data_IF_790180059689
#
_entry.id   IF_790180059689
#
_cell.length_a   1.000
_cell.length_b   1.000
_cell.length_c   1.000
_cell.angle_alpha   90.00
_cell.angle_beta   90.00
_cell.angle_gamma   90.00
#
_symmetry.space_group_name_H-M   'P 1'
#
loop_
_entity.id
_entity.type
_entity.pdbx_description
1 polymer ?
#
# COMPACT_ATOMS: atom_id res chain seq x y z
N UNK A 1 6.72 -22.27 36.07
CA UNK A 1 8.06 -21.93 37.06
C UNK A 1 9.24 -21.89 37.04
N UNK A 2 9.63 -21.19 36.15
CA UNK A 2 10.90 -20.39 35.21
C UNK A 2 10.74 -19.26 35.65
N UNK A 3 10.30 -18.11 36.74
CA UNK A 3 10.43 -16.65 36.50
C UNK A 3 11.23 -16.13 38.16
N UNK A 4 12.48 -16.62 38.38
CA UNK A 4 13.35 -16.54 39.62
C UNK A 4 14.55 -16.61 39.48
N UNK A 5 15.26 -16.80 38.73
CA UNK A 5 16.73 -16.68 37.87
C UNK A 5 17.80 -15.59 37.67
N UNK A 6 16.71 -14.80 37.04
CA UNK A 6 17.48 -13.55 35.92
C UNK A 6 17.67 -12.48 37.02
N UNK A 7 17.17 -12.38 38.39
CA UNK A 7 16.65 -11.06 39.20
C UNK A 7 18.12 -11.50 40.13
N UNK A 8 18.78 -12.57 40.45
CA UNK A 8 20.29 -12.47 41.40
C UNK A 8 21.52 -12.47 40.87
N UNK A 9 21.56 -12.08 39.40
CA UNK A 9 23.11 -11.44 39.45
C UNK A 9 23.90 -10.28 39.10
N UNK A 10 22.71 -9.80 40.16
CA UNK A 10 23.20 -8.17 40.25
C UNK A 10 23.49 -7.79 41.53
N UNK A 11 23.70 -8.49 42.39
CA UNK A 11 24.25 -8.27 43.75
C UNK A 11 25.42 -9.16 44.08
N UNK A 12 26.21 -8.13 42.96
CA UNK A 12 27.81 -8.14 43.63
C UNK A 12 28.98 -7.05 42.79
N UNK A 13 29.25 -5.69 42.64
CA UNK A 13 30.09 -5.05 42.18
C UNK A 13 29.76 -4.00 43.31
N UNK A 14 30.50 -3.55 44.31
CA UNK A 14 30.62 -2.11 45.30
C UNK A 14 31.46 -1.55 43.96
N UNK A 15 31.10 -1.03 43.05
CA UNK A 15 32.06 0.44 42.88
C UNK A 15 31.70 1.69 43.47
N UNK A 16 32.25 2.25 44.25
CA UNK A 16 32.75 3.32 45.11
C UNK A 16 33.23 4.29 43.98
N UNK A 17 32.41 5.14 43.24
CA UNK A 17 33.36 6.30 42.47
C UNK A 17 32.05 7.56 41.60
N UNK A 18 32.59 8.53 41.90
CA UNK A 18 31.27 9.58 40.78
C UNK A 18 31.40 9.17 39.94
N UNK A 19 31.00 8.52 39.40
CA UNK A 19 30.30 8.09 38.02
C UNK A 19 28.95 7.51 38.23
N UNK A 20 28.81 7.94 39.36
CA UNK A 20 26.96 7.19 39.72
C UNK A 20 25.68 8.29 39.59
N UNK A 21 26.17 9.74 38.92
CA UNK A 21 25.60 10.72 38.98
C UNK A 21 24.93 11.44 37.63
N UNK A 22 25.99 10.44 36.35
CA UNK A 22 25.78 10.46 34.97
C UNK A 22 24.58 9.61 34.45
N UNK A 23 24.90 8.65 35.36
CA UNK A 23 23.50 7.69 34.50
C UNK A 23 22.12 7.38 35.75
N UNK A 24 21.41 8.81 36.23
CA UNK A 24 20.52 9.14 36.37
C UNK A 24 19.84 10.18 35.71
N UNK A 25 20.21 10.52 34.41
CA UNK A 25 20.04 11.30 33.59
C UNK A 25 19.72 10.15 32.17
N UNK A 26 19.99 9.27 32.27
CA UNK A 26 19.65 8.24 31.19
C UNK A 26 18.08 7.00 31.60
N UNK A 27 18.01 7.61 32.61
CA UNK A 27 16.20 7.48 32.81
C UNK A 27 15.13 8.09 32.61
N UNK A 28 15.15 8.18 30.75
CA UNK A 28 14.37 8.47 30.58
C UNK A 28 13.70 7.32 30.24
N UNK A 29 12.11 7.25 30.15
CA UNK A 29 11.16 6.22 30.22
C UNK A 29 11.61 5.23 29.23
N UNK A 30 12.13 4.01 29.44
CA UNK A 30 11.76 2.66 29.30
C UNK A 30 10.78 2.31 29.98
N UNK A 31 9.31 3.05 29.07
CA UNK A 31 8.16 2.73 29.42
C UNK A 31 7.87 1.27 28.99
N UNK A 32 7.80 -0.12 29.94
CA UNK A 32 7.43 -0.99 29.44
C UNK A 32 6.43 -1.10 28.60
N UNK A 33 6.60 -1.09 27.45
CA UNK A 33 5.44 -0.87 25.79
C UNK A 33 4.85 -2.48 26.46
N UNK A 34 3.06 -2.59 26.24
CA UNK A 34 2.68 -3.29 26.69
C UNK A 34 2.82 -4.54 25.20
N UNK A 35 2.32 -5.80 25.47
CA UNK A 35 2.72 -6.80 24.76
C UNK A 35 1.85 -6.62 23.17
N UNK A 36 2.75 -6.10 22.07
CA UNK A 36 1.48 -6.64 21.13
C UNK A 36 1.04 -8.05 20.58
N UNK A 37 0.15 -8.39 20.58
CA UNK A 37 -0.44 -9.80 19.69
C UNK A 37 0.25 -9.95 18.69
N UNK A 38 0.69 -9.36 18.54
CA UNK A 38 2.08 -9.63 16.74
C UNK A 38 3.30 -9.76 16.67
N UNK A 39 3.78 -10.36 16.03
CA UNK A 39 5.17 -11.24 16.12
C UNK A 39 5.92 -9.59 15.22
N UNK A 40 6.34 -9.07 16.61
CA UNK A 40 7.42 -7.85 16.22
C UNK A 40 8.58 -8.50 16.08
N UNK A 41 9.67 -8.09 15.19
CA UNK A 41 10.76 -8.22 14.41
C UNK A 41 11.24 -6.97 14.67
N UNK A 42 12.28 -6.50 15.16
CA UNK A 42 13.07 -5.51 15.01
C UNK A 42 14.39 -5.47 14.28
N UNK A 43 14.07 -4.53 13.08
CA UNK A 43 15.38 -4.96 11.64
C UNK A 43 16.81 -4.20 12.39
N UNK A 44 17.53 -5.08 12.43
CA UNK A 44 18.88 -3.78 12.55
C UNK A 44 19.35 -3.16 11.83
N UNK A 45 20.29 -2.17 11.64
CA UNK A 45 20.37 -0.89 10.86
C UNK A 45 20.89 -1.49 9.63
N UNK A 46 21.57 -2.52 9.16
CA UNK A 46 22.56 -3.10 8.25
C UNK A 46 21.23 -3.92 7.36
N UNK A 47 20.75 -4.42 8.20
CA UNK A 47 19.30 -5.18 7.38
C UNK A 47 18.76 -4.61 5.70
N UNK A 48 19.00 -5.39 4.53
CA UNK A 48 18.57 -4.79 3.33
C UNK A 48 17.14 -5.61 3.33
N UNK A 49 16.56 -5.99 4.29
CA UNK A 49 15.08 -6.80 3.90
C UNK A 49 14.48 -5.51 3.47
N UNK A 50 14.13 -4.10 3.81
CA UNK A 50 13.61 -2.73 3.15
C UNK A 50 13.70 -2.45 2.33
N UNK A 51 15.04 -2.37 2.17
CA UNK A 51 15.87 -1.77 0.91
C UNK A 51 15.43 -2.75 -0.31
N UNK A 52 15.43 -4.32 0.26
CA UNK A 52 15.11 -5.00 -1.04
C UNK A 52 13.80 -5.35 -1.33
N UNK A 53 13.06 -4.68 -0.38
CA UNK A 53 11.39 -5.17 -0.55
C UNK A 53 11.09 -4.18 -1.49
N UNK A 54 11.07 -2.50 -0.83
CA UNK A 54 11.69 -1.41 -2.11
C UNK A 54 11.80 -1.45 -3.43
N UNK A 55 12.66 -1.67 -3.91
CA UNK A 55 12.82 -2.77 -4.95
C UNK A 55 12.12 -3.16 -6.25
N UNK A 56 11.24 -4.11 -5.35
CA UNK A 56 11.06 -5.27 -5.92
C UNK A 56 9.66 -4.28 -6.62
N UNK A 57 8.80 -3.76 -5.69
CA UNK A 57 7.95 -2.35 -6.20
C UNK A 57 7.88 -1.16 -6.71
N UNK A 58 9.02 -0.98 -6.95
CA UNK A 58 9.77 0.52 -7.58
C UNK A 58 9.52 0.93 -8.89
N UNK A 59 9.12 -0.26 -9.90
CA UNK A 59 9.17 -0.07 -11.21
C UNK A 59 7.93 -1.11 -11.29
N UNK A 60 6.96 -0.83 -12.36
CA UNK A 60 5.86 -1.70 -13.05
C UNK A 60 6.94 -3.32 -13.63
N UNK A 61 8.32 -3.16 -13.81
CA UNK A 61 8.56 -4.68 -14.21
C UNK A 61 8.89 -5.43 -12.95
N UNK A 62 9.31 -4.49 -11.96
CA UNK A 62 9.96 -5.52 -10.43
C UNK A 62 8.20 -5.86 -9.59
N UNK A 63 7.67 -4.70 -9.96
CA UNK A 63 5.65 -4.95 -9.42
C UNK A 63 5.41 -6.97 -10.19
N UNK A 64 5.26 -6.67 -11.55
CA UNK A 64 4.79 -8.07 -12.23
C UNK A 64 6.06 -9.08 -12.03
N UNK A 65 6.96 -8.91 -11.72
CA UNK A 65 8.14 -9.95 -11.42
C UNK A 65 7.71 -10.48 -10.19
N UNK A 66 7.55 -9.50 -9.04
CA UNK A 66 7.38 -9.92 -7.63
C UNK A 66 5.97 -10.55 -7.14
N UNK A 67 4.88 -10.29 -7.91
CA UNK A 67 3.40 -10.14 -7.62
C UNK A 67 2.98 -9.11 -6.29
N UNK A 68 4.34 -7.99 -6.39
CA UNK A 68 4.11 -7.10 -5.03
C UNK A 68 3.55 -5.90 -5.24
N UNK A 69 2.58 -5.53 -4.40
CA UNK A 69 2.26 -3.90 -4.10
C UNK A 69 2.84 -3.05 -3.16
N UNK A 70 3.22 -1.88 -3.15
CA UNK A 70 3.51 -1.19 -1.30
C UNK A 70 2.20 -0.01 -0.87
N UNK A 71 1.79 -0.12 -0.36
CA UNK A 71 0.83 0.83 0.28
C UNK A 71 1.03 1.61 1.22
N UNK A 72 1.97 2.71 0.93
CA UNK A 72 2.50 3.79 1.75
C UNK A 72 1.42 4.70 2.55
N UNK A 73 1.41 4.74 3.90
CA UNK A 73 0.52 5.46 4.52
C UNK A 73 -0.69 4.72 5.03
N UNK A 74 -0.90 5.24 6.41
CA UNK A 74 -2.15 4.29 7.44
C UNK A 74 -3.14 4.17 6.58
N UNK A 75 -3.96 5.07 5.83
CA UNK A 75 -5.48 5.15 5.25
C UNK A 75 -5.23 4.08 4.20
N UNK A 76 -4.78 4.37 3.02
CA UNK A 76 -4.45 3.28 2.25
C UNK A 76 -3.83 2.17 2.70
N UNK A 77 -3.55 1.74 3.96
CA UNK A 77 -3.17 0.30 4.27
C UNK A 77 -4.38 -0.07 5.28
N UNK A 78 -4.87 0.99 5.65
CA UNK A 78 -6.42 0.60 6.51
C UNK A 78 -7.65 0.12 5.30
N UNK A 79 -7.64 0.94 3.83
CA UNK A 79 -8.60 0.55 3.27
C UNK A 79 -8.38 -1.19 2.32
N UNK A 80 -7.04 -0.86 2.15
CA UNK A 80 -6.93 -2.44 1.67
C UNK A 80 -6.83 -3.99 2.88
N UNK A 81 -6.99 -3.30 3.84
CA UNK A 81 -7.16 -4.38 4.95
C UNK A 81 -8.78 -4.11 5.04
N UNK A 82 -9.47 -3.34 4.69
CA UNK A 82 -11.28 -3.24 4.71
C UNK A 82 -11.51 -4.49 3.49
N UNK A 83 -11.00 -4.54 2.63
CA UNK A 83 -10.77 -5.13 1.40
C UNK A 83 -10.79 -6.46 1.48
N UNK A 84 -10.19 -6.97 2.67
CA UNK A 84 -9.86 -8.37 2.74
C UNK A 84 -8.27 -8.39 2.13
N UNK A 85 -7.69 -7.73 1.70
CA UNK A 85 -6.21 -7.51 1.33
C UNK A 85 -5.20 -7.51 2.00
N UNK A 86 -4.71 -8.68 3.23
CA UNK A 86 -3.49 -8.69 4.21
C UNK A 86 -2.48 -8.56 3.47
N UNK A 87 -1.12 -7.78 4.38
CA UNK A 87 -0.03 -7.34 3.64
C UNK A 87 0.83 -8.57 4.45
N UNK A 88 2.03 -8.51 3.39
CA UNK A 88 2.78 -10.14 3.91
C UNK A 88 3.78 -9.41 5.27
N UNK A 89 4.19 -8.09 4.60
CA UNK A 89 4.90 -7.31 6.01
C UNK A 89 4.75 -5.88 6.04
N UNK A 90 4.96 -5.46 7.26
CA UNK A 90 4.47 -3.85 7.52
C UNK A 90 5.91 -3.04 7.67
N UNK A 91 6.68 -2.04 7.21
CA UNK A 91 7.31 -1.31 7.77
C UNK A 91 7.07 0.06 8.52
N UNK A 92 7.56 0.26 9.84
CA UNK A 92 6.68 1.28 10.28
C UNK A 92 7.63 1.68 11.40
N UNK A 93 8.03 3.49 11.56
CA UNK A 93 8.55 3.94 12.55
C UNK A 93 7.92 4.43 13.96
N UNK A 94 6.72 4.33 13.68
CA UNK A 94 5.82 4.86 15.13
C UNK A 94 4.96 3.93 15.44
N UNK A 95 4.69 3.20 16.89
CA UNK A 95 4.39 1.91 17.23
C UNK A 95 2.47 2.62 16.79
N UNK A 96 1.93 3.95 17.21
CA UNK A 96 0.88 4.28 17.33
C UNK A 96 0.05 3.79 15.86
N UNK A 97 1.35 4.01 14.66
CA UNK A 97 0.95 3.75 13.21
C UNK A 97 0.27 2.39 13.04
N UNK A 98 0.73 1.42 13.70
CA UNK A 98 0.07 0.25 13.99
C UNK A 98 -1.18 -0.31 15.01
N UNK A 99 -0.69 0.47 16.32
CA UNK A 99 -1.89 0.27 17.04
C UNK A 99 -2.93 0.92 16.49
N UNK A 100 -2.97 1.61 15.62
CA UNK A 100 -4.82 2.32 15.32
C UNK A 100 -4.82 1.28 14.20
N UNK A 101 -4.20 0.20 13.48
CA UNK A 101 -5.02 -0.69 12.46
C UNK A 101 -5.75 -1.83 12.75
N UNK A 102 -6.89 -1.65 12.24
CA UNK A 102 -7.72 -2.79 12.04
C UNK A 102 -8.17 -3.70 11.12
N UNK A 103 -8.27 -5.34 11.67
CA UNK A 103 -8.69 -5.79 10.80
C UNK A 103 -7.13 -6.68 10.69
N UNK A 104 -6.02 -6.43 11.04
CA UNK A 104 -4.57 -6.58 10.43
C UNK A 104 -4.57 -8.41 11.32
N UNK A 105 -3.87 -9.06 10.34
CA UNK A 105 -4.01 -10.80 11.14
C UNK A 105 -3.12 -10.61 11.20
N UNK A 106 -2.55 -11.77 12.43
CA UNK A 106 -1.70 -12.50 13.49
C UNK A 106 -0.47 -12.79 12.51
N UNK A 107 -0.39 -12.89 11.28
CA UNK A 107 0.53 -13.64 10.19
C UNK A 107 1.84 -12.58 9.92
N UNK A 108 1.45 -11.47 9.80
CA UNK A 108 2.14 -10.19 9.18
C UNK A 108 3.04 -9.94 10.02
N UNK A 109 4.36 -9.83 9.11
CA UNK A 109 5.83 -9.67 9.58
C UNK A 109 5.52 -8.47 9.73
N UNK A 110 5.71 -7.92 11.28
CA UNK A 110 6.12 -5.79 11.26
C UNK A 110 7.36 -6.00 11.93
N UNK A 111 8.03 -4.92 10.95
CA UNK A 111 9.49 -4.51 10.94
C UNK A 111 9.41 -3.02 11.34
N UNK A 112 10.13 -2.40 13.07
CA UNK A 112 10.10 -1.54 13.31
C UNK A 112 11.46 -0.81 12.45
N UNK A 113 11.76 0.54 11.92
CA UNK A 113 12.56 1.06 11.42
C UNK A 113 12.93 2.52 12.06
N UNK A 114 13.55 3.24 11.81
CA UNK A 114 14.11 4.28 11.98
C UNK A 114 13.43 5.28 11.05
N UNK A 115 12.62 6.62 11.26
CA UNK A 115 12.08 7.38 10.50
C UNK A 115 13.13 7.63 9.37
N UNK A 116 14.17 8.26 9.39
CA UNK A 116 14.88 8.47 8.68
C UNK A 116 15.06 7.60 7.19
N UNK A 117 15.07 6.21 7.57
CA UNK A 117 15.53 5.08 6.70
C UNK A 117 14.25 5.00 5.66
N UNK A 118 13.37 5.28 6.24
CA UNK A 118 12.20 5.20 5.42
C UNK A 118 11.85 6.62 4.51
N UNK A 119 12.57 7.26 5.19
CA UNK A 119 12.43 8.68 4.13
C UNK A 119 13.17 8.32 3.02
N UNK A 120 14.67 8.20 2.88
CA UNK A 120 15.08 7.68 1.95
C UNK A 120 14.14 6.86 0.70
N UNK A 121 13.61 6.32 0.91
CA UNK A 121 12.73 5.36 -0.02
C UNK A 121 11.46 5.62 -0.56
N UNK A 122 11.19 7.06 0.59
CA UNK A 122 9.29 7.96 0.11
C UNK A 122 9.82 8.72 -1.15
N UNK A 123 8.70 8.59 -2.27
CA UNK A 123 8.36 9.73 -2.68
C UNK A 123 7.81 11.01 -2.24
N UNK A 124 7.19 10.94 -1.28
CA UNK A 124 6.42 11.86 -0.74
C UNK A 124 7.35 12.78 -0.18
N UNK A 125 7.01 14.78 -0.11
CA UNK A 125 7.63 15.50 0.59
C UNK A 125 7.49 15.19 2.08
N UNK A 126 6.81 14.64 2.95
CA UNK A 126 6.71 14.26 4.09
C UNK A 126 6.58 12.63 4.13
N UNK A 127 7.37 11.75 4.47
CA UNK A 127 7.20 10.18 4.69
C UNK A 127 6.60 10.30 5.65
N UNK A 128 4.90 9.02 5.59
CA UNK A 128 3.87 9.01 6.90
C UNK A 128 4.32 8.15 7.01
N UNK A 129 5.72 7.35 7.29
CA UNK A 129 6.32 6.49 8.40
C UNK A 129 5.99 5.21 8.48
N UNK A 130 5.06 4.88 7.54
CA UNK A 130 4.13 3.48 7.38
C UNK A 130 4.19 2.93 5.98
N UNK A 131 4.73 1.36 5.96
CA UNK A 131 4.51 1.34 4.40
C UNK A 131 3.90 -0.38 4.51
N UNK A 132 3.30 -0.80 3.75
CA UNK A 132 2.86 -2.55 3.95
C UNK A 132 3.16 -3.01 2.58
N UNK A 133 3.16 -3.87 2.41
CA UNK A 133 3.70 -4.69 0.99
C UNK A 133 2.81 -5.78 1.36
N UNK A 134 1.92 -5.94 0.17
CA UNK A 134 0.80 -7.18 -0.19
C UNK A 134 1.27 -7.56 -1.79
N UNK A 135 0.37 -8.99 -1.88
CA UNK A 135 0.07 -9.36 -3.13
C UNK A 135 -0.67 -8.40 -3.79
N UNK A 136 -0.03 -8.87 -5.19
CA UNK A 136 -1.15 -7.66 -6.24
C UNK A 136 -2.48 -8.35 -6.02
N UNK A 137 -4.00 -8.33 -6.10
CA UNK A 137 -4.87 -9.09 -5.91
C UNK A 137 -5.30 -9.39 -7.29
N UNK A 138 -5.27 -10.56 -7.48
CA UNK A 138 -5.67 -11.23 -8.95
C UNK A 138 -7.05 -10.72 -9.46
N UNK A 139 -8.43 -10.43 -8.17
CA UNK A 139 -9.34 -9.66 -8.54
C UNK A 139 -10.22 -8.76 -7.55
N UNK A 140 -10.05 -7.61 -8.00
CA UNK A 140 -10.98 -6.94 -7.30
C UNK A 140 -12.53 -7.13 -7.44
N UNK A 141 -13.13 -7.78 -6.61
CA UNK A 141 -15.10 -7.84 -6.48
C UNK A 141 -15.27 -6.39 -6.30
N UNK A 142 -16.35 -6.39 -7.43
CA UNK A 142 -17.28 -5.11 -6.98
C UNK A 142 -18.11 -5.81 -6.04
N UNK A 143 -18.43 -5.44 -5.21
CA UNK A 143 -19.67 -6.49 -4.32
C UNK A 143 -20.82 -5.83 -4.51
N UNK A 144 -20.44 -4.32 -4.90
CA UNK A 144 -21.91 -3.19 -4.95
C UNK A 144 -22.98 -3.88 -6.44
N UNK A 145 -24.20 -4.87 -6.06
CA UNK A 145 -24.97 -5.09 -6.61
C UNK A 145 -25.63 -4.27 -6.98
N UNK A 146 -25.88 -2.60 -6.79
CA UNK A 146 -26.10 -1.64 -7.50
C UNK A 146 -25.25 -0.77 -8.21
N UNK A 147 -23.89 -0.94 -8.97
CA UNK A 147 -23.21 -0.53 -9.48
C UNK A 147 -23.65 -0.44 -10.70
N UNK A 148 -23.14 1.02 -11.24
CA UNK A 148 -24.02 1.42 -12.14
C UNK A 148 -23.49 0.43 -13.54
N UNK A 149 -24.24 0.45 -14.79
CA UNK A 149 -23.12 -0.69 -16.07
C UNK A 149 -22.81 0.08 -16.63
N UNK A 150 -22.00 0.95 -16.20
CA UNK A 150 -21.27 1.59 -17.04
C UNK A 150 -19.53 0.76 -16.77
N UNK A 151 -19.17 1.26 -18.01
CA UNK A 151 -17.73 1.00 -17.86
C UNK A 151 -16.98 1.96 -18.71
N UNK A 152 -15.79 2.75 -17.95
CA UNK A 152 -15.01 3.48 -18.44
C UNK A 152 -13.76 3.16 -18.90
N UNK A 153 -13.51 3.68 -20.22
CA UNK A 153 -11.93 3.13 -20.59
C UNK A 153 -11.25 4.09 -21.10
N UNK A 154 -9.74 3.84 -20.21
CA UNK A 154 -8.80 5.00 -20.78
C UNK A 154 -7.65 4.41 -21.19
N UNK A 155 -7.73 5.04 -22.66
CA UNK A 155 -7.10 5.20 -23.86
C UNK A 155 -5.81 5.53 -23.63
N UNK A 156 -4.56 4.56 -23.46
CA UNK A 156 -3.37 5.41 -23.18
C UNK A 156 -3.42 6.28 -22.05
N UNK A 157 -3.70 6.92 -21.15
CA UNK A 157 -3.97 7.33 -20.11
C UNK A 157 -2.21 7.66 -19.46
N UNK A 158 -1.12 8.51 -19.89
CA UNK A 158 0.35 8.47 -19.30
C UNK A 158 0.43 9.04 -17.91
N UNK A 159 -0.71 9.64 -17.90
CA UNK A 159 0.02 10.87 -16.32
C UNK A 159 -0.86 10.07 -15.35
N UNK A 160 0.23 9.95 -14.10
CA UNK A 160 -0.79 9.02 -12.77
C UNK A 160 -1.55 9.96 -12.08
N UNK A 161 -1.52 11.19 -12.31
CA UNK A 161 -2.47 11.90 -11.54
C UNK A 161 -3.57 12.02 -12.37
N UNK A 162 -3.99 11.65 -13.26
CA UNK A 162 -4.90 11.88 -14.22
C UNK A 162 -5.76 10.03 -14.08
N UNK A 163 -4.64 9.44 -14.10
CA UNK A 163 -5.48 7.80 -13.80
C UNK A 163 -6.11 7.91 -12.82
N UNK A 164 -5.49 8.26 -11.46
CA UNK A 164 -5.90 8.29 -10.40
C UNK A 164 -6.94 9.06 -10.30
N UNK A 165 -7.14 9.88 -10.33
CA UNK A 165 -8.28 11.10 -10.58
C UNK A 165 -9.78 10.45 -11.65
N UNK A 166 -9.59 9.57 -12.65
CA UNK A 166 -10.67 9.03 -13.33
C UNK A 166 -10.73 7.99 -12.75
N UNK A 167 -10.13 7.14 -11.88
CA UNK A 167 -10.60 5.95 -10.66
C UNK A 167 -11.01 6.38 -9.55
N UNK A 168 -10.44 7.43 -8.88
CA UNK A 168 -11.23 7.98 -7.82
C UNK A 168 -12.82 8.31 -8.40
N UNK A 169 -12.99 9.19 -9.50
CA UNK A 169 -14.30 9.38 -9.42
C UNK A 169 -15.23 8.58 -9.71
N UNK A 170 -14.65 7.71 -11.38
CA UNK A 170 -15.61 6.15 -11.17
C UNK A 170 -15.85 5.34 -10.25
N UNK A 171 -14.92 5.40 -8.84
CA UNK A 171 -15.45 5.10 -7.91
C UNK A 171 -16.38 5.85 -7.24
N UNK A 172 -16.46 6.26 -7.22
CA UNK A 172 -17.65 7.97 -6.57
C UNK A 172 -18.68 8.10 -7.25
N UNK A 173 -18.58 7.76 -8.10
CA UNK A 173 -19.65 7.86 -9.49
C UNK A 173 -20.66 6.12 -9.19
N UNK A 174 -19.99 5.10 -8.86
CA UNK A 174 -20.51 3.65 -8.93
C UNK A 174 -20.40 3.22 -9.85
N UNK A 175 -19.25 3.16 -10.58
CA UNK A 175 -19.05 2.76 -12.20
C UNK A 175 -19.26 1.21 -11.77
N UNK A 176 -19.12 0.28 -12.47
CA UNK A 176 -19.32 -1.19 -12.58
C UNK A 176 -17.71 -1.75 -12.57
N UNK A 177 -16.53 -0.87 -13.39
CA UNK A 177 -15.71 -1.56 -14.13
C UNK A 177 -14.62 -0.12 -14.80
N UNK A 178 -13.27 -0.12 -14.54
CA UNK A 178 -12.60 0.43 -15.39
C UNK A 178 -11.89 -0.55 -16.41
N UNK A 179 -11.30 0.04 -17.41
CA UNK A 179 -10.35 -0.93 -18.07
C UNK A 179 -8.97 -0.08 -18.85
N UNK A 180 -8.06 -0.32 -18.63
CA UNK A 180 -7.24 0.51 -18.94
C UNK A 180 -6.76 -0.10 -20.91
N UNK A 181 -6.07 0.86 -21.87
CA UNK A 181 -5.51 -0.02 -22.46
C UNK A 181 -4.03 -0.07 -22.89
N UNK A 182 -3.37 -1.36 -23.52
CA UNK A 182 -2.21 -1.03 -24.00
C UNK A 182 -2.08 0.52 -23.84
N UNK A 183 -0.96 0.32 -23.00
CA UNK A 183 0.17 2.22 -23.29
C UNK A 183 -0.85 2.58 -21.81
N UNK A 184 -1.56 2.77 -20.79
CA UNK A 184 -1.72 3.58 -19.69
C UNK A 184 -0.94 3.00 -18.93
N UNK A 185 -0.72 4.28 -17.89
CA UNK A 185 0.83 3.84 -16.36
C UNK A 185 0.00 2.76 -15.99
N UNK A 186 0.81 2.32 -15.45
CA UNK A 186 0.65 1.19 -14.08
C UNK A 186 -0.25 1.45 -13.07
N UNK A 187 -1.83 0.89 -13.11
CA UNK A 187 -2.53 1.89 -11.78
C UNK A 187 -1.96 1.30 -10.78
N UNK A 188 -1.27 0.46 -10.26
CA UNK A 188 -0.60 -0.27 -9.00
C UNK A 188 0.55 0.68 -8.48
N UNK A 189 1.24 1.85 -9.45
CA UNK A 189 2.03 2.74 -8.77
C UNK A 189 1.55 3.66 -8.19
N UNK A 190 2.94 4.18 -7.27
CA UNK A 190 2.51 4.94 -6.12
C UNK A 190 2.09 6.01 -5.90
N UNK A 191 2.38 6.71 -6.87
CA UNK A 191 1.26 8.01 -7.50
C UNK A 191 0.00 7.73 -8.01
N UNK A 192 -0.52 6.59 -8.56
CA UNK A 192 -1.35 5.96 -9.20
C UNK A 192 -2.48 6.07 -8.04
N UNK A 193 -1.72 5.34 -7.15
CA UNK A 193 -3.04 4.68 -5.71
C UNK A 193 -3.06 5.62 -4.86
N UNK A 194 -2.03 7.25 -5.12
CA UNK A 194 -2.48 8.29 -4.08
C UNK A 194 -3.33 8.94 -4.88
N UNK A 195 -3.56 9.06 -5.80
CA UNK A 195 -4.48 10.19 -6.70
C UNK A 195 -5.98 9.26 -6.57
N UNK A 196 -5.67 7.94 -6.76
CA UNK A 196 -7.07 7.50 -6.05
C UNK A 196 -7.35 7.28 -5.21
N UNK A 197 -6.90 7.72 -4.26
CA UNK A 197 -7.28 7.53 -2.99
C UNK A 197 -7.81 6.22 -2.35
N UNK A 198 -7.09 4.85 -2.62
CA UNK A 198 -7.93 3.69 -2.32
C UNK A 198 -8.91 2.89 -3.28
N UNK A 199 -9.17 4.02 -3.97
CA UNK A 199 -10.55 3.18 -5.11
C UNK A 199 -10.14 2.15 -5.62
N UNK A 200 -8.66 2.04 -5.60
CA UNK A 200 -8.84 0.43 -6.28
C UNK A 200 -9.12 -0.85 -5.54
N UNK A 201 -9.44 -0.86 -4.37
CA UNK A 201 -9.76 -1.79 -3.58
C UNK A 201 -11.44 -1.86 -3.37
N UNK A 202 -12.18 -1.10 -4.09
CA UNK A 202 -13.76 -1.25 -4.20
C UNK A 202 -13.90 -1.06 -5.56
N UNK A 203 -13.07 -0.46 -6.36
CA UNK A 203 -13.44 -0.49 -8.49
C UNK A 203 -12.30 -1.86 -8.94
N UNK A 204 -13.25 -2.60 -9.37
CA UNK A 204 -12.62 -3.07 -10.39
C UNK A 204 -11.49 -2.48 -11.35
N UNK A 205 -10.52 -2.98 -11.38
CA UNK A 205 -9.59 -1.77 -12.61
C UNK A 205 -8.94 -3.16 -13.57
N UNK A 206 -8.79 -3.09 -14.49
CA UNK A 206 -8.32 -4.17 -15.42
C UNK A 206 -7.59 -3.55 -16.17
N UNK A 207 -5.99 -4.06 -16.45
CA UNK A 207 -5.39 -3.37 -17.29
C UNK A 207 -4.85 -4.11 -18.66
N UNK A 208 -3.83 -4.26 -19.35
CA UNK A 208 -3.04 -4.72 -21.18
C UNK A 208 -4.42 -4.82 -21.72
N UNK A 209 -5.71 -3.99 -21.39
CA UNK A 209 -7.10 -4.67 -22.61
C UNK A 209 -6.17 -4.11 -24.47
N UNK A 210 -6.30 -4.56 -25.01
CA UNK A 210 -6.31 -4.47 -26.17
C UNK A 210 -7.75 -4.07 -27.29
N UNK A 211 -7.54 -3.32 -28.32
CA UNK A 211 -9.39 -3.00 -29.13
C UNK A 211 -9.38 -4.46 -29.86
N UNK A 212 -8.87 -5.50 -30.00
CA UNK A 212 -8.73 -6.75 -30.26
C UNK A 212 -10.12 -7.44 -29.61
N UNK A 213 -9.38 -7.69 -28.42
CA UNK A 213 -10.29 -8.00 -26.92
C UNK A 213 -11.64 -7.40 -26.54
N UNK A 214 -10.91 -5.99 -26.67
CA UNK A 214 -12.49 -4.89 -26.56
C UNK A 214 -13.52 -5.18 -27.25
N UNK A 215 -13.98 -4.94 -28.93
CA UNK A 215 -14.53 -5.78 -29.64
C UNK A 215 -14.81 -6.96 -29.23
N UNK A 216 -14.34 -7.63 -29.22
CA UNK A 216 -14.84 -9.11 -28.67
C UNK A 216 -15.76 -9.45 -27.84
N UNK A 217 -15.01 -8.70 -26.72
CA UNK A 217 -16.22 -8.40 -25.52
C UNK A 217 -17.48 -8.00 -25.63
N UNK A 218 -17.22 -7.27 -25.87
CA UNK A 218 -18.78 -5.79 -26.23
C UNK A 218 -19.81 -6.32 -27.43
N UNK A 219 -19.14 -6.69 -28.49
CA UNK A 219 -19.76 -7.39 -29.44
C UNK A 219 -21.19 -8.28 -29.75
N UNK A 220 -20.63 -8.95 -28.79
CA UNK A 220 -21.68 -10.02 -28.44
C UNK A 220 -23.20 -9.45 -27.69
N UNK A 221 -23.52 -8.05 -27.44
CA UNK A 221 -24.27 -7.28 -26.18
C UNK A 221 -24.88 -6.76 -27.40
N UNK A 222 -26.27 -7.10 -27.54
CA UNK A 222 -27.32 -6.16 -28.15
C UNK A 222 -27.62 -4.76 -27.65
N UNK A 223 -26.92 -4.05 -26.62
CA UNK A 223 -27.35 -3.08 -25.93
C UNK A 223 -26.36 -2.24 -25.51
N UNK A 224 -25.36 -1.48 -26.05
CA UNK A 224 -24.35 -0.95 -25.43
C UNK A 224 -24.18 0.54 -26.45
N UNK A 225 -24.12 1.61 -25.84
CA UNK A 225 -24.49 2.85 -26.16
C UNK A 225 -22.34 2.96 -26.13
N UNK A 226 -21.78 3.60 -27.10
CA UNK A 226 -20.33 3.95 -27.02
C UNK A 226 -20.44 5.20 -26.66
N UNK A 227 -19.65 6.08 -25.97
CA UNK A 227 -19.51 8.03 -25.44
C UNK A 227 -17.99 8.05 -25.50
N UNK A 228 -17.89 9.01 -26.22
CA UNK A 228 -16.11 9.37 -26.41
C UNK A 228 -15.54 10.20 -26.61
N UNK A 229 -15.07 10.35 -25.18
CA UNK A 229 -14.35 11.78 -24.94
C UNK A 229 -12.89 12.29 -25.38
N UNK A 230 -12.63 12.97 -25.93
CA UNK A 230 -11.42 13.21 -26.34
C UNK A 230 -11.24 14.75 -26.00
N UNK A 231 -9.90 14.90 -25.59
CA UNK A 231 -9.22 15.57 -25.46
C UNK A 231 -8.64 17.05 -26.35
N UNK A 232 -9.21 16.91 -27.31
CA UNK A 232 -8.97 17.62 -28.26
C UNK A 232 -10.17 17.73 -29.40
N UNK A 233 -10.92 18.77 -29.77
CA UNK A 233 -12.07 18.75 -30.62
C UNK A 233 -11.09 18.13 -32.01
N UNK A 234 -11.35 16.65 -32.57
CA UNK A 234 -10.84 16.67 -34.02
C UNK A 234 -11.74 16.14 -34.47
N UNK A 235 -12.04 16.38 -35.74
CA UNK A 235 -13.03 16.19 -36.78
C UNK A 235 -12.90 14.63 -36.64
N UNK A 236 -13.92 14.26 -35.79
CA UNK A 236 -14.43 12.47 -35.85
C UNK A 236 -14.98 12.44 -37.56
N UNK A 237 -14.52 12.03 -38.14
CA UNK A 237 -14.54 11.80 -39.35
C UNK A 237 -15.16 9.86 -39.30
N UNK A 238 -16.07 10.40 -38.92
CA UNK A 238 -17.12 9.04 -38.56
C UNK A 238 -17.19 7.90 -40.01
N UNK A 239 -16.87 6.79 -40.04
CA UNK A 239 -17.00 6.05 -41.01
C UNK A 239 -18.44 5.55 -41.97
#
# INVERSE_FOLDING_TARGET
>A
MLNMKVLNLFKMVKFNTPLARTFCQLKGELQMEKPMKYNIKRLDYEDKLFSQAMLKVKSKKHRIKSGLIALEGKRLIQDALKANIHPEMIFYSRRKDIEELTHLNEEVKLYKLPYKDMQLWSDLTTCPGIVAFCKKPEQILNNNENSLPVTVVCDQVREPGNLGAIIRCAAAAGIQKVLLTKGCVDHWDSKVLRGASGAHFHLPVFDEMTWDNFTTQFNSKNNIKFLLAVNQPSTIETP
#
